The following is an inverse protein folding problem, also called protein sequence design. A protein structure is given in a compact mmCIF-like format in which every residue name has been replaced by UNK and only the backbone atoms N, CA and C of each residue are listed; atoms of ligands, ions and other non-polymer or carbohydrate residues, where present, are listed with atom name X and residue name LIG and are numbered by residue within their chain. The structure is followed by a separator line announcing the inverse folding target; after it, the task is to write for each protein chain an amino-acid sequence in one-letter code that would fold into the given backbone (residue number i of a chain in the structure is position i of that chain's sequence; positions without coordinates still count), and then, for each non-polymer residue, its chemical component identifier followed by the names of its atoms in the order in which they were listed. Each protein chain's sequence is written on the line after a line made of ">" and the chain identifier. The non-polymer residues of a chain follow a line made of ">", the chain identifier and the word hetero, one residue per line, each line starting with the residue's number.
data_IF_142418323680
#
_entry.id   IF_142418323680
#
_cell.length_a   1.000
_cell.length_b   1.000
_cell.length_c   1.000
_cell.angle_alpha   90.00
_cell.angle_beta   90.00
_cell.angle_gamma   90.00
#
_symmetry.space_group_name_H-M   'P 1'
#
loop_
_entity.id
_entity.type
_entity.pdbx_description
1 polymer ?
#
# COMPACT_ATOMS: atom_id res chain seq x y z
N UNK A 1 14.22 -37.05 9.46
CA UNK A 1 13.68 -36.74 8.46
C UNK A 1 15.37 -35.40 8.17
N UNK A 2 16.47 -35.78 7.14
CA UNK A 2 17.93 -35.01 6.71
C UNK A 2 16.91 -33.80 6.00
N UNK A 3 16.79 -32.72 6.64
CA UNK A 3 16.80 -31.25 6.03
C UNK A 3 17.96 -31.54 4.74
N UNK A 4 18.16 -31.05 4.03
CA UNK A 4 19.10 -30.98 2.58
C UNK A 4 19.85 -29.99 2.85
N UNK A 5 19.76 -29.42 4.14
CA UNK A 5 20.78 -28.23 4.20
C UNK A 5 22.31 -28.24 4.11
N UNK A 6 22.98 -27.35 3.62
CA UNK A 6 24.79 -27.78 3.36
C UNK A 6 25.28 -27.48 4.85
N UNK A 7 26.12 -28.16 5.36
CA UNK A 7 26.74 -28.15 6.84
C UNK A 7 28.10 -27.85 6.26
N UNK A 8 28.81 -26.33 6.82
CA UNK A 8 28.16 -25.51 7.82
C UNK A 8 27.16 -24.79 7.48
N UNK A 9 26.38 -23.98 7.77
CA UNK A 9 25.48 -23.59 7.18
C UNK A 9 25.94 -22.23 6.64
N UNK A 10 24.71 -22.02 5.44
CA UNK A 10 25.51 -20.59 4.98
C UNK A 10 24.06 -19.38 4.03
N UNK A 11 24.16 -18.92 4.24
CA UNK A 11 23.59 -17.66 3.88
C UNK A 11 22.92 -17.71 2.03
N UNK A 12 22.08 -17.60 1.83
CA UNK A 12 21.74 -17.34 0.44
C UNK A 12 22.53 -16.85 -0.41
N UNK A 13 22.50 -16.54 -1.55
CA UNK A 13 23.51 -15.46 -2.20
C UNK A 13 22.33 -13.92 -2.40
N UNK A 14 22.70 -13.28 -2.48
CA UNK A 14 21.85 -11.66 -2.59
C UNK A 14 21.09 -11.30 -1.38
N UNK A 15 21.59 -12.57 0.16
CA UNK A 15 21.06 -11.84 1.39
C UNK A 15 21.56 -10.76 2.21
N UNK A 16 20.90 -9.47 2.37
CA UNK A 16 21.51 -8.79 3.11
C UNK A 16 21.09 -8.66 4.29
N UNK A 17 21.82 -8.16 5.39
CA UNK A 17 21.81 -8.12 6.72
C UNK A 17 22.08 -6.48 7.04
N UNK A 18 20.55 -5.96 7.31
CA UNK A 18 20.57 -4.53 7.42
C UNK A 18 20.66 -3.83 9.07
N UNK A 19 20.87 -4.99 9.71
CA UNK A 19 20.90 -4.23 10.87
C UNK A 19 19.08 -4.02 11.60
N UNK A 20 19.23 -3.37 12.95
CA UNK A 20 18.24 -2.96 13.42
C UNK A 20 17.34 -1.29 12.70
N UNK A 21 15.81 -1.81 12.91
CA UNK A 21 15.51 -0.80 12.32
C UNK A 21 15.74 0.63 13.22
N UNK A 22 15.93 1.48 12.27
CA UNK A 22 16.19 2.48 13.03
C UNK A 22 14.95 3.66 13.54
N UNK A 23 15.27 4.17 14.75
CA UNK A 23 13.88 4.83 15.08
C UNK A 23 12.70 4.24 14.93
N UNK A 24 12.59 3.24 15.50
CA UNK A 24 11.60 2.10 15.76
C UNK A 24 10.42 2.55 17.15
N UNK A 25 9.22 2.65 17.11
CA UNK A 25 8.36 2.32 17.84
C UNK A 25 8.40 1.54 18.78
N UNK A 26 9.32 0.00 18.77
CA UNK A 26 9.08 -0.87 19.46
C UNK A 26 9.94 -0.83 20.88
N UNK A 27 9.58 -1.20 21.43
CA UNK A 27 10.56 -1.42 22.88
C UNK A 27 11.96 -1.89 22.42
N UNK A 28 11.82 -3.35 21.82
CA UNK A 28 13.29 -3.67 21.16
C UNK A 28 13.15 -3.91 19.90
N UNK A 29 13.96 -2.89 18.89
CA UNK A 29 13.65 -2.51 17.84
C UNK A 29 13.98 -4.18 16.84
N UNK A 30 13.30 -4.24 16.14
CA UNK A 30 13.60 -5.89 14.94
C UNK A 30 14.87 -5.18 14.35
N UNK A 31 15.20 -6.34 13.85
CA UNK A 31 16.03 -6.36 12.68
C UNK A 31 15.72 -6.78 11.46
N UNK A 32 16.30 -5.84 10.25
CA UNK A 32 15.79 -6.11 9.45
C UNK A 32 16.64 -7.15 8.20
N UNK A 33 16.58 -7.42 7.07
CA UNK A 33 17.46 -8.67 6.73
C UNK A 33 16.37 -8.01 4.71
N UNK A 34 17.15 -8.16 4.43
CA UNK A 34 16.73 -7.76 2.97
C UNK A 34 16.85 -9.21 1.61
N UNK A 35 16.10 -10.34 1.52
CA UNK A 35 16.47 -11.27 0.39
C UNK A 35 16.72 -11.06 -0.59
N UNK A 36 17.14 -12.36 -1.32
CA UNK A 36 18.06 -11.89 -2.87
C UNK A 36 16.73 -11.42 -3.56
N UNK A 37 15.36 -11.36 -3.53
CA UNK A 37 14.34 -11.40 -3.95
C UNK A 37 13.74 -10.02 -4.21
N UNK A 38 13.97 -9.24 -3.31
CA UNK A 38 13.90 -7.87 -2.61
C UNK A 38 13.13 -7.54 -1.43
N UNK A 39 12.71 -8.86 -1.34
CA UNK A 39 11.65 -8.75 0.32
C UNK A 39 12.46 -8.13 1.61
N UNK A 40 12.11 -7.26 2.40
CA UNK A 40 12.39 -6.77 3.38
C UNK A 40 11.76 -8.07 4.38
N UNK A 41 12.52 -8.21 5.10
CA UNK A 41 12.00 -9.71 6.35
C UNK A 41 12.45 -8.66 7.84
N UNK A 42 11.33 -8.64 8.68
CA UNK A 42 11.47 -8.49 10.00
C UNK A 42 11.63 -9.84 10.92
N UNK A 43 12.85 -9.89 11.60
CA UNK A 43 13.48 -10.76 12.78
C UNK A 43 13.59 -10.30 13.54
N UNK A 44 13.46 -10.87 14.91
CA UNK A 44 14.56 -10.65 16.02
C UNK A 44 15.52 -10.33 15.98
N UNK A 45 16.05 -9.75 17.71
CA UNK A 45 17.76 -10.05 17.70
C UNK A 45 18.02 -11.32 17.50
N UNK A 46 17.86 -11.93 18.58
CA UNK A 46 18.37 -13.26 18.69
C UNK A 46 18.52 -14.19 17.05
N UNK A 47 17.63 -14.11 16.05
CA UNK A 47 17.82 -14.43 14.32
C UNK A 47 19.20 -14.01 13.92
N UNK A 48 18.71 -12.38 13.86
CA UNK A 48 19.60 -11.36 13.10
C UNK A 48 20.66 -11.88 13.90
N UNK A 49 21.26 -11.73 15.27
CA UNK A 49 22.91 -12.11 15.41
C UNK A 49 23.16 -13.66 14.85
N UNK A 50 22.26 -14.54 15.34
CA UNK A 50 22.41 -15.89 14.62
C UNK A 50 22.88 -15.80 12.87
N UNK A 51 21.96 -15.34 12.28
CA UNK A 51 22.36 -14.75 11.08
C UNK A 51 23.92 -13.97 10.06
N UNK A 52 24.19 -13.28 11.64
CA UNK A 52 25.49 -12.50 11.27
C UNK A 52 26.73 -13.50 11.30
N UNK A 53 26.65 -14.65 12.36
CA UNK A 53 27.45 -15.55 12.21
C UNK A 53 27.74 -16.23 11.70
N UNK A 54 26.38 -16.74 10.43
CA UNK A 54 26.57 -17.79 9.34
C UNK A 54 27.07 -17.26 8.62
N UNK A 55 28.76 -17.79 8.24
CA UNK A 55 29.53 -17.52 7.33
C UNK A 55 29.93 -18.51 6.27
N UNK A 56 29.05 -20.21 6.56
CA UNK A 56 29.47 -21.17 5.53
C UNK A 56 30.58 -21.76 5.78
N UNK A 57 31.87 -21.43 7.06
CA UNK A 57 32.46 -21.91 7.66
C UNK A 57 32.63 -22.34 9.01
N UNK A 58 31.54 -21.79 9.59
CA UNK A 58 31.66 -22.28 11.77
C UNK A 58 30.62 -23.73 11.31
N UNK A 59 31.04 -24.03 12.83
CA UNK A 59 30.00 -25.11 13.03
C UNK A 59 29.48 -24.43 14.55
N UNK A 60 28.10 -25.34 14.48
CA UNK A 60 27.09 -24.88 15.23
C UNK A 60 27.52 -24.74 16.81
N UNK A 61 28.77 -24.93 17.27
CA UNK A 61 28.98 -25.10 18.65
C UNK A 61 29.95 -23.46 18.76
N UNK A 62 30.87 -22.87 17.71
CA UNK A 62 31.09 -21.86 17.23
C UNK A 62 30.30 -20.90 17.39
N UNK A 63 29.25 -21.19 16.23
CA UNK A 63 28.18 -19.86 16.53
C UNK A 63 27.18 -19.79 17.77
N UNK A 64 27.04 -21.30 18.52
CA UNK A 64 26.58 -20.56 19.67
C UNK A 64 27.13 -19.72 20.82
N UNK A 65 28.47 -20.08 20.85
CA UNK A 65 29.35 -19.05 22.09
C UNK A 65 29.64 -18.09 21.53
N UNK A 66 29.79 -17.68 19.75
CA UNK A 66 29.87 -16.31 19.34
C UNK A 66 28.60 -15.50 19.61
N UNK A 67 27.24 -16.11 19.34
CA UNK A 67 26.05 -16.00 20.02
C UNK A 67 25.86 -15.45 21.66
N UNK A 68 26.34 -16.39 22.01
CA UNK A 68 26.24 -16.14 23.72
C UNK A 68 26.33 -15.11 24.21
N UNK A 69 27.56 -14.51 23.63
CA UNK A 69 28.66 -13.36 24.24
C UNK A 69 27.90 -12.43 23.97
N UNK A 70 27.26 -11.96 22.78
CA UNK A 70 26.51 -11.46 22.07
C UNK A 70 25.08 -11.23 22.81
N UNK A 71 24.53 -11.81 23.43
CA UNK A 71 23.27 -11.82 24.22
C UNK A 71 23.66 -11.69 25.42
N UNK A 72 24.31 -11.70 26.10
CA UNK A 72 24.87 -12.17 27.68
C UNK A 72 23.91 -13.21 28.11
N UNK A 73 24.00 -14.74 27.62
CA UNK A 73 23.20 -15.47 27.69
C UNK A 73 23.86 -16.76 26.88
N UNK A 74 23.92 -17.87 27.67
CA UNK A 74 24.34 -19.25 27.20
C UNK A 74 23.44 -19.89 26.15
N UNK A 75 23.47 -20.18 24.99
CA UNK A 75 22.88 -20.83 23.93
C UNK A 75 23.45 -22.23 23.52
N UNK A 76 22.65 -23.48 23.47
CA UNK A 76 23.31 -24.48 22.88
C UNK A 76 23.30 -24.75 21.71
N UNK A 77 24.14 -25.50 20.88
CA UNK A 77 24.26 -25.93 19.16
C UNK A 77 23.18 -26.20 19.00
N UNK A 78 22.20 -27.35 19.88
CA UNK A 78 20.73 -27.52 19.37
C UNK A 78 20.38 -26.36 19.58
N UNK A 79 19.95 -25.23 20.21
CA UNK A 79 18.89 -23.89 20.13
C UNK A 79 19.37 -23.01 19.14
N UNK A 80 20.56 -23.28 18.44
CA UNK A 80 21.61 -22.40 17.58
C UNK A 80 20.93 -23.53 16.17
N UNK A 81 21.05 -24.51 16.30
CA UNK A 81 20.23 -25.55 14.87
C UNK A 81 18.68 -25.33 14.91
N UNK A 82 18.06 -25.24 16.31
CA UNK A 82 16.70 -25.14 15.90
C UNK A 82 16.67 -23.64 15.63
N UNK A 83 17.36 -22.88 15.37
CA UNK A 83 16.81 -21.18 15.19
C UNK A 83 17.38 -21.41 13.64
N UNK A 84 18.08 -21.94 13.40
CA UNK A 84 18.76 -22.14 11.51
C UNK A 84 17.78 -22.59 11.03
N UNK A 85 17.35 -24.00 11.48
CA UNK A 85 16.26 -25.39 10.73
C UNK A 85 15.13 -24.68 10.98
N UNK A 86 14.52 -23.86 11.37
CA UNK A 86 12.61 -23.85 12.13
C UNK A 86 12.41 -22.33 11.74
N UNK A 87 13.67 -21.49 12.15
CA UNK A 87 13.48 -19.94 11.60
C UNK A 87 13.99 -19.30 10.83
N UNK A 88 15.01 -19.32 10.25
CA UNK A 88 15.78 -18.88 9.72
C UNK A 88 16.15 -19.57 7.92
N UNK A 89 15.34 -21.15 8.36
CA UNK A 89 15.62 -22.04 6.96
C UNK A 89 14.17 -21.64 5.83
N UNK A 90 13.05 -21.50 6.77
CA UNK A 90 11.27 -21.09 6.55
C UNK A 90 11.76 -19.71 5.80
N UNK A 91 12.34 -19.22 6.15
CA UNK A 91 12.60 -17.72 5.73
C UNK A 91 13.17 -17.05 4.38
N UNK A 92 13.54 -18.48 3.61
CA UNK A 92 14.71 -18.45 2.64
C UNK A 92 15.92 -17.58 2.49
N UNK A 93 16.50 -17.68 3.86
CA UNK A 93 17.60 -17.33 4.29
C UNK A 93 19.07 -18.03 4.28
N UNK A 94 18.23 -19.35 3.61
CA UNK A 94 19.59 -20.21 4.12
C UNK A 94 20.30 -20.93 2.46
N UNK A 95 21.13 -20.86 2.46
CA UNK A 95 21.76 -21.13 1.18
C UNK A 95 20.89 -23.40 1.31
N UNK A 96 20.57 -23.93 -0.11
CA UNK A 96 20.46 -24.87 -0.11
C UNK A 96 18.88 -25.34 0.33
N UNK A 97 18.54 -24.38 1.01
CA UNK A 97 17.14 -24.73 1.76
C UNK A 97 15.92 -24.66 0.54
N UNK A 98 15.33 -25.60 0.63
CA UNK A 98 14.29 -25.44 0.07
C UNK A 98 13.59 -23.87 -0.39
N UNK A 99 13.55 -23.07 -0.92
CA UNK A 99 13.26 -21.63 -1.44
C UNK A 99 11.95 -22.31 -2.31
N UNK A 100 10.72 -21.97 -0.87
CA UNK A 100 9.57 -21.51 -1.55
C UNK A 100 8.54 -22.09 -0.51
N UNK A 101 8.67 -21.66 0.26
CA UNK A 101 8.20 -20.62 1.68
C UNK A 101 7.48 -19.04 1.15
N UNK A 102 6.43 -19.09 0.32
CA UNK A 102 5.48 -18.39 0.18
C UNK A 102 5.74 -17.36 1.56
N UNK A 103 6.22 -16.30 1.94
CA UNK A 103 6.15 -15.34 3.36
C UNK A 103 5.03 -15.23 3.17
N UNK A 104 4.29 -15.07 4.06
CA UNK A 104 3.05 -14.69 4.30
C UNK A 104 2.98 -12.73 3.70
N UNK A 105 2.66 -13.05 2.45
CA UNK A 105 2.27 -11.95 2.01
C UNK A 105 1.52 -10.78 2.95
N UNK A 106 1.92 -9.54 2.97
CA UNK A 106 1.10 -8.12 3.83
C UNK A 106 -0.39 -8.50 2.98
N UNK A 107 -1.55 -8.63 3.69
CA UNK A 107 -2.96 -9.22 3.55
C UNK A 107 -3.06 -8.74 1.82
N UNK A 108 -3.93 -10.05 1.50
CA UNK A 108 -3.81 -10.28 0.13
C UNK A 108 -4.91 -9.57 -0.31
N UNK A 109 -5.73 -8.96 0.21
CA UNK A 109 -6.66 -7.77 -0.01
C UNK A 109 -6.00 -6.58 -0.33
N UNK A 110 -4.95 -6.04 0.50
CA UNK A 110 -4.65 -4.70 0.24
C UNK A 110 -2.88 -4.92 -0.46
N UNK A 111 -2.60 -6.50 -1.14
CA UNK A 111 -1.39 -6.55 -1.84
C UNK A 111 -1.83 -5.53 -3.52
N UNK A 112 -1.12 -4.99 -3.95
CA UNK A 112 -1.02 -4.48 -5.58
C UNK A 112 -0.97 -6.11 -6.31
N UNK A 113 -1.60 -6.04 -6.79
CA UNK A 113 -1.72 -7.43 -8.27
C UNK A 113 -1.04 -6.83 -9.80
N UNK A 114 -1.01 -7.45 -10.17
CA UNK A 114 -0.94 -7.57 -11.72
C UNK A 114 0.19 -6.23 -12.10
N UNK A 115 1.16 -6.88 -11.53
CA UNK A 115 1.87 -5.36 -11.34
C UNK A 115 3.30 -5.63 -12.82
N UNK A 116 2.50 -4.24 -13.92
CA UNK A 116 3.78 -3.74 -14.69
C UNK A 116 5.02 -3.29 -14.76
N UNK A 117 5.95 -3.30 -14.91
CA UNK A 117 6.98 -2.14 -14.87
C UNK A 117 7.30 -1.35 -15.87
N UNK A 118 6.81 -0.21 -15.31
CA UNK A 118 7.28 1.13 -16.44
C UNK A 118 8.85 1.73 -16.60
N UNK A 119 9.11 1.68 -15.57
CA UNK A 119 10.19 1.91 -15.28
C UNK A 119 11.36 1.03 -14.61
N UNK A 120 12.35 0.08 -15.09
CA UNK A 120 13.46 -0.84 -14.72
C UNK A 120 14.23 0.21 -13.14
N UNK A 121 14.77 -0.89 -12.70
CA UNK A 121 15.29 -0.19 -11.42
C UNK A 121 16.57 0.57 -11.77
N UNK A 122 16.83 0.55 -12.94
CA UNK A 122 18.11 1.39 -13.30
C UNK A 122 17.46 3.00 -13.62
N UNK A 123 16.45 3.02 -14.83
CA UNK A 123 16.00 4.26 -15.21
C UNK A 123 15.38 5.16 -13.89
N UNK A 124 14.56 4.09 -12.79
CA UNK A 124 14.39 4.73 -11.89
C UNK A 124 15.59 5.40 -10.81
N UNK A 125 16.31 4.46 -10.57
CA UNK A 125 17.64 5.18 -9.89
C UNK A 125 18.15 6.55 -10.91
N UNK A 126 18.11 6.07 -12.20
CA UNK A 126 18.98 7.69 -12.89
C UNK A 126 18.29 8.84 -12.32
N UNK A 127 16.73 8.64 -13.05
CA UNK A 127 15.11 9.50 -12.41
C UNK A 127 15.54 10.58 -10.89
N UNK A 128 15.90 9.39 -9.83
CA UNK A 128 15.64 9.65 -8.61
C UNK A 128 17.29 10.38 -8.10
N UNK A 129 18.26 10.23 -9.53
CA UNK A 129 19.52 11.21 -9.15
C UNK A 129 19.38 12.48 -9.83
N UNK A 130 18.52 12.46 -10.76
CA UNK A 130 18.36 13.67 -11.62
C UNK A 130 17.26 14.63 -11.10
N UNK A 131 16.49 14.22 -9.79
CA UNK A 131 15.61 15.07 -9.50
C UNK A 131 16.34 15.11 -8.08
N UNK A 132 17.56 14.79 -7.49
CA UNK A 132 17.77 14.63 -6.01
C UNK A 132 17.67 16.54 -5.83
N UNK A 133 18.44 17.44 -6.47
CA UNK A 133 18.87 18.39 -6.11
C UNK A 133 17.27 18.78 -5.30
N UNK A 134 16.46 18.58 -5.89
CA UNK A 134 14.75 19.21 -5.68
C UNK A 134 15.02 19.44 -4.07
N UNK A 135 14.98 17.93 -3.39
CA UNK A 135 15.06 17.99 -2.34
C UNK A 135 15.95 18.53 -1.17
N UNK A 136 17.01 19.66 -1.86
CA UNK A 136 17.68 20.28 -0.67
C UNK A 136 16.36 21.66 -0.24
N UNK A 137 17.50 21.75 1.07
CA UNK A 137 16.13 22.82 2.29
C UNK A 137 15.80 24.16 1.25
N UNK A 138 16.84 25.07 0.60
CA UNK A 138 16.53 26.19 0.00
C UNK A 138 14.99 25.92 -1.08
N UNK A 139 15.23 25.15 -1.70
CA UNK A 139 14.15 24.59 -2.71
C UNK A 139 12.70 24.21 -1.87
N UNK A 140 13.23 23.45 -1.22
CA UNK A 140 11.56 22.81 -0.98
C UNK A 140 11.08 24.07 0.37
N UNK A 141 11.59 25.31 0.34
CA UNK A 141 11.13 26.04 0.90
C UNK A 141 10.43 26.86 0.27
N UNK A 142 11.09 27.32 -1.24
CA UNK A 142 11.07 28.03 -2.21
C UNK A 142 9.51 27.64 -3.14
N UNK A 143 9.49 25.98 -3.17
CA UNK A 143 8.32 24.96 -3.67
C UNK A 143 7.34 25.36 -3.33
N UNK A 144 7.22 24.95 -1.39
CA UNK A 144 6.03 25.18 -0.46
C UNK A 144 5.98 26.66 -0.41
N UNK A 145 6.67 27.80 -0.16
CA UNK A 145 6.25 28.93 -0.58
C UNK A 145 5.51 29.55 -1.95
N UNK A 146 6.05 28.81 -3.02
CA UNK A 146 5.30 29.21 -4.39
C UNK A 146 4.33 28.70 -4.46
N UNK A 147 3.55 27.15 -4.05
CA UNK A 147 2.42 26.66 -3.80
C UNK A 147 1.23 27.12 -3.03
N UNK A 148 1.79 27.90 -1.66
CA UNK A 148 1.04 28.37 -0.83
C UNK A 148 0.61 30.14 -1.48
N UNK A 149 1.08 30.60 -2.74
CA UNK A 149 0.87 31.69 -3.24
C UNK A 149 0.01 31.15 -4.38
N UNK A 150 0.18 30.14 -4.93
CA UNK A 150 -0.52 29.74 -6.23
C UNK A 150 -1.82 29.24 -5.55
N UNK A 151 -1.86 28.52 -4.08
CA UNK A 151 -2.94 28.25 -3.50
C UNK A 151 -4.09 29.25 -3.24
N UNK A 152 -3.51 29.93 -2.42
CA UNK A 152 -4.00 31.42 -2.54
C UNK A 152 -4.60 32.33 -3.36
N UNK A 153 -3.83 32.46 -4.15
CA UNK A 153 -4.59 33.20 -5.96
C UNK A 153 -5.83 32.08 -6.13
N UNK A 154 -5.26 30.86 -6.59
CA UNK A 154 -6.38 29.99 -7.27
C UNK A 154 -7.64 29.85 -6.35
N UNK A 155 -7.82 29.83 -5.09
CA UNK A 155 -8.79 29.15 -4.41
C UNK A 155 -9.66 30.73 -3.78
N UNK A 156 -8.63 31.85 -3.65
CA UNK A 156 -9.15 33.12 -2.59
C UNK A 156 -9.52 33.93 -3.89
N UNK A 157 -8.31 34.28 -5.14
CA UNK A 157 -9.12 35.41 -5.64
C UNK A 157 -9.28 35.32 -7.17
N UNK A 158 -9.03 33.79 -8.08
CA UNK A 158 -9.02 33.42 -9.37
C UNK A 158 -10.47 32.84 -9.01
N UNK A 159 -10.66 31.75 -8.26
CA UNK A 159 -11.74 30.58 -8.32
C UNK A 159 -11.57 29.32 -9.53
N UNK A 160 -12.45 28.61 -9.61
CA UNK A 160 -12.10 27.59 -10.46
C UNK A 160 -13.41 27.39 -11.07
N UNK A 161 -14.68 28.38 -11.25
CA UNK A 161 -15.83 28.23 -11.78
C UNK A 161 -15.28 28.17 -13.45
N UNK A 162 -14.83 29.10 -13.80
CA UNK A 162 -14.77 29.31 -15.55
C UNK A 162 -14.14 27.73 -15.82
N UNK A 163 -13.21 27.22 -14.99
CA UNK A 163 -12.82 25.79 -15.62
C UNK A 163 -13.43 25.04 -15.53
N UNK A 164 -14.44 24.99 -14.78
CA UNK A 164 -15.44 23.73 -14.14
C UNK A 164 -16.56 24.01 -15.65
N UNK A 165 -16.89 24.97 -15.90
CA UNK A 165 -17.84 25.33 -17.14
C UNK A 165 -17.26 25.00 -18.64
N UNK A 166 -16.24 25.24 -18.60
CA UNK A 166 -15.59 25.07 -19.41
C UNK A 166 -15.11 23.70 -20.22
N UNK A 167 -14.19 23.36 -19.22
CA UNK A 167 -13.57 21.96 -19.57
C UNK A 167 -14.63 20.11 -19.23
N UNK A 168 -15.87 20.75 -18.67
CA UNK A 168 -16.63 19.40 -18.55
C UNK A 168 -17.34 19.50 -19.87
N UNK A 169 -17.49 20.59 -20.45
CA UNK A 169 -18.29 20.65 -21.69
C UNK A 169 -17.27 20.20 -23.18
N UNK A 170 -16.49 19.79 -23.13
CA UNK A 170 -15.77 19.42 -24.05
C UNK A 170 -15.30 18.30 -23.75
N UNK A 171 -15.44 16.67 -24.62
CA UNK A 171 -14.26 15.89 -24.52
C UNK A 171 -13.18 16.32 -24.52
N UNK A 172 -12.60 16.68 -25.41
CA UNK A 172 -11.08 16.67 -25.92
C UNK A 172 -10.60 17.41 -24.61
N UNK A 173 -11.09 18.59 -24.04
CA UNK A 173 -10.60 18.88 -22.81
C UNK A 173 -9.95 18.24 -21.65
N UNK A 174 -11.46 17.14 -21.13
CA UNK A 174 -11.44 16.09 -20.44
C UNK A 174 -10.11 14.87 -20.80
N UNK A 175 -10.09 14.81 -21.98
CA UNK A 175 -8.66 13.54 -21.78
C UNK A 175 -7.84 14.56 -21.93
N UNK A 176 -7.64 15.87 -22.31
CA UNK A 176 -6.37 16.34 -21.97
C UNK A 176 -6.26 16.59 -20.29
N UNK A 177 -6.66 16.64 -19.36
CA UNK A 177 -7.21 16.57 -17.81
C UNK A 177 -6.87 14.85 -17.67
N UNK A 178 -7.31 14.10 -17.91
CA UNK A 178 -6.98 12.67 -17.76
C UNK A 178 -5.73 12.16 -18.53
N UNK A 179 -4.94 12.90 -19.66
CA UNK A 179 -3.70 12.77 -19.53
C UNK A 179 -2.53 13.71 -18.61
N UNK A 180 -2.99 14.57 -18.43
CA UNK A 180 -1.99 15.61 -17.72
C UNK A 180 -2.28 14.46 -16.39
N UNK A 181 -2.87 13.98 -15.75
CA UNK A 181 -3.45 13.21 -14.22
C UNK A 181 -2.44 12.53 -14.56
N UNK A 182 -2.36 11.34 -15.39
CA UNK A 182 -1.35 10.50 -15.58
C UNK A 182 0.29 10.80 -15.39
N UNK A 183 0.05 12.08 -16.07
CA UNK A 183 1.30 12.63 -16.09
C UNK A 183 2.18 12.93 -14.80
N UNK A 184 0.58 13.18 -14.19
CA UNK A 184 1.21 14.02 -12.72
C UNK A 184 1.25 12.84 -11.94
N UNK A 185 0.46 11.53 -12.02
CA UNK A 185 0.54 10.25 -11.04
C UNK A 185 2.30 9.64 -11.31
N UNK A 186 2.44 9.58 -12.75
CA UNK A 186 3.78 9.04 -12.80
C UNK A 186 5.21 10.24 -12.64
N UNK A 187 4.83 11.29 -12.42
CA UNK A 187 5.61 12.33 -11.91
C UNK A 187 6.38 12.14 -10.39
N UNK A 188 4.97 11.62 -9.57
CA UNK A 188 4.47 11.29 -8.10
C UNK A 188 5.69 10.48 -8.12
N UNK A 189 5.40 9.47 -8.64
CA UNK A 189 6.74 8.09 -8.36
C UNK A 189 7.83 8.42 -8.87
N UNK A 190 7.92 9.46 -9.72
CA UNK A 190 9.49 9.94 -9.39
C UNK A 190 10.22 10.93 -8.19
N UNK A 191 9.20 11.71 -7.96
CA UNK A 191 9.20 12.09 -6.26
C UNK A 191 9.50 11.05 -5.50
N UNK A 192 9.07 9.89 -5.00
CA UNK A 192 9.42 8.87 -4.40
C UNK A 192 10.70 8.41 -4.55
N UNK A 193 11.28 7.98 -5.35
CA UNK A 193 12.48 7.53 -6.18
C UNK A 193 13.30 8.72 -5.83
N UNK A 194 12.98 9.62 -6.20
CA UNK A 194 14.26 10.93 -6.02
C UNK A 194 14.46 11.06 -4.27
N UNK A 195 13.30 11.27 -3.20
CA UNK A 195 13.67 11.25 -1.48
C UNK A 195 14.29 10.19 -1.11
N UNK A 196 13.75 9.08 -1.56
CA UNK A 196 14.53 7.55 -1.54
C UNK A 196 16.39 7.62 -1.86
N UNK A 197 16.70 8.60 -3.16
CA UNK A 197 18.02 8.31 -3.36
C UNK A 197 18.71 9.61 -2.89
N UNK A 198 18.13 10.75 -2.35
CA UNK A 198 18.45 11.81 -1.86
C UNK A 198 19.02 11.43 -0.48
N UNK A 199 18.74 10.32 0.17
CA UNK A 199 18.72 9.41 1.32
C UNK A 199 19.73 8.54 1.77
N UNK A 200 19.99 8.58 0.64
CA UNK A 200 21.55 7.28 0.23
C UNK A 200 21.21 6.24 0.25
N UNK A 201 19.73 6.20 -0.29
CA UNK A 201 19.09 4.52 -0.72
C UNK A 201 18.73 4.52 -2.01
N UNK A 202 18.27 3.07 -2.61
CA UNK A 202 18.35 2.60 -3.73
C UNK A 202 16.91 2.51 -3.98
N UNK A 203 16.35 3.18 -5.05
CA UNK A 203 14.83 3.01 -5.24
C UNK A 203 15.07 2.12 -6.53
N UNK A 204 13.89 1.01 -6.27
CA UNK A 204 13.80 -0.21 -7.35
C UNK A 204 13.22 0.23 -8.56
N UNK A 205 12.30 -0.46 -8.96
CA UNK A 205 11.24 -0.02 -10.22
C UNK A 205 9.95 0.90 -9.71
N UNK A 206 9.98 1.70 -10.49
CA UNK A 206 8.80 1.94 -10.89
C UNK A 206 7.56 1.18 -11.70
N UNK A 207 6.51 1.45 -11.46
CA UNK A 207 5.43 0.45 -12.06
C UNK A 207 3.71 0.85 -11.98
N UNK A 208 3.11 -0.33 -12.90
CA UNK A 208 1.76 0.31 -12.24
C UNK A 208 0.96 -1.40 -11.96
N UNK A 209 -0.14 -1.56 -11.42
CA UNK A 209 -0.56 -2.84 -11.48
C UNK A 209 -2.28 -1.94 -10.38
N UNK A 210 -2.85 -3.48 -9.77
CA UNK A 210 -4.25 -2.98 -9.74
C UNK A 210 -4.11 -2.88 -8.08
N UNK A 211 -4.63 -2.28 -7.38
CA UNK A 211 -4.80 -1.95 -6.25
C UNK A 211 -5.94 -1.98 -5.97
N UNK A 212 -6.59 -3.01 -5.20
CA UNK A 212 -7.90 -3.45 -4.80
C UNK A 212 -9.01 -3.90 -6.42
N UNK A 213 -9.57 -2.53 -6.91
CA UNK A 213 -10.15 -2.60 -8.35
C UNK A 213 -9.81 -1.58 -9.27
N UNK A 214 -8.58 -0.66 -8.46
CA UNK A 214 -8.64 0.39 -9.52
C UNK A 214 -6.56 0.55 -9.99
N UNK A 215 -6.32 0.95 -10.87
CA UNK A 215 -5.13 0.97 -11.42
C UNK A 215 -4.34 1.87 -10.76
N UNK A 216 -3.35 1.67 -10.15
CA UNK A 216 -2.22 2.18 -9.22
C UNK A 216 -1.09 2.34 -9.54
N UNK A 217 -0.25 3.45 -9.32
CA UNK A 217 0.95 3.77 -10.12
C UNK A 217 1.58 3.33 -8.34
N UNK A 218 3.08 2.83 -8.64
CA UNK A 218 4.32 2.34 -7.43
C UNK A 218 5.40 2.65 -7.94
N UNK A 219 6.27 3.12 -6.74
CA UNK A 219 7.58 3.16 -7.04
C UNK A 219 8.37 1.95 -5.21
N UNK A 220 9.41 0.84 -6.17
CA UNK A 220 9.53 0.16 -4.98
C UNK A 220 10.70 0.74 -4.17
N UNK A 221 10.64 1.47 -2.94
CA UNK A 221 11.51 2.23 -2.21
C UNK A 221 11.91 1.46 -0.64
N UNK A 222 11.69 0.39 -1.04
CA UNK A 222 11.82 -1.17 0.00
C UNK A 222 13.07 -0.52 0.33
N UNK A 223 14.47 -0.14 -0.41
CA UNK A 223 15.87 0.08 0.27
C UNK A 223 15.70 1.24 1.21
N UNK A 224 14.41 1.94 1.39
CA UNK A 224 14.23 3.53 2.38
C UNK A 224 14.90 2.88 3.59
N UNK A 225 13.86 1.51 4.34
CA UNK A 225 14.41 1.02 5.70
C UNK A 225 15.94 1.30 5.75
N UNK A 226 16.52 1.13 5.68
CA UNK A 226 17.98 1.14 5.88
C UNK A 226 18.16 2.91 5.93
N UNK A 227 17.44 4.12 5.84
CA UNK A 227 17.50 5.48 6.63
C UNK A 227 16.85 5.46 7.74
N UNK A 228 17.05 6.19 8.66
CA UNK A 228 16.49 7.02 9.66
C UNK A 228 15.22 7.40 9.43
N UNK A 229 14.28 7.35 10.05
CA UNK A 229 12.56 7.85 10.02
C UNK A 229 12.63 9.20 9.37
N UNK A 230 13.63 9.91 9.64
CA UNK A 230 13.41 11.56 8.69
C UNK A 230 13.59 11.86 6.98
N UNK A 231 14.24 10.12 7.01
CA UNK A 231 14.69 9.92 5.78
C UNK A 231 13.63 8.96 4.51
N UNK A 232 12.85 8.18 5.82
CA UNK A 232 11.62 7.26 5.56
C UNK A 232 10.74 8.20 4.98
N UNK A 233 10.15 9.23 5.77
CA UNK A 233 9.05 10.66 5.63
C UNK A 233 9.67 11.45 4.24
N UNK A 234 10.81 11.71 4.31
CA UNK A 234 11.03 12.06 3.37
C UNK A 234 10.98 11.45 1.82
N UNK A 235 11.37 10.12 1.86
CA UNK A 235 10.87 9.21 0.65
C UNK A 235 9.20 9.47 0.54
N UNK A 236 8.45 8.99 2.15
CA UNK A 236 6.70 8.79 1.84
C UNK A 236 6.47 10.38 1.29
N UNK A 237 6.51 11.38 1.65
CA UNK A 237 6.24 12.66 1.68
C UNK A 237 6.94 13.18 0.00
N UNK A 238 7.74 12.23 -0.44
CA UNK A 238 7.93 12.58 -2.07
C UNK A 238 7.68 12.65 -3.35
N UNK A 239 6.23 11.67 -3.29
CA UNK A 239 5.38 12.11 -4.35
C UNK A 239 4.19 13.39 -4.00
N UNK A 240 3.73 13.71 -3.15
CA UNK A 240 3.43 14.50 -2.99
C UNK A 240 3.84 15.95 -2.95
N UNK A 241 5.14 16.33 -2.73
CA UNK A 241 6.03 17.08 -2.77
C UNK A 241 6.36 17.11 -4.67
N UNK A 242 6.36 16.04 -4.81
CA UNK A 242 6.11 16.09 -6.37
C UNK A 242 5.32 16.29 -6.90
N UNK A 243 4.06 16.17 -6.78
CA UNK A 243 2.20 16.53 -6.90
C UNK A 243 2.09 18.08 -6.73
N UNK A 244 3.52 19.29 -5.69
CA UNK A 244 3.21 20.48 -5.85
C UNK A 244 4.38 20.93 -6.94
N UNK A 245 5.13 20.26 -7.29
CA UNK A 245 5.76 21.00 -8.53
C UNK A 245 5.67 20.73 -9.67
N UNK A 246 5.28 19.72 -9.95
CA UNK A 246 3.69 19.55 -11.05
C UNK A 246 2.72 20.83 -10.96
N UNK A 247 1.98 20.75 -10.54
CA UNK A 247 0.90 21.86 -10.05
C UNK A 247 1.75 23.39 -10.12
N UNK A 248 2.46 23.50 -9.86
CA UNK A 248 3.38 24.62 -9.61
C UNK A 248 3.71 25.23 -11.68
N UNK A 249 4.35 24.09 -12.09
CA UNK A 249 4.85 23.70 -13.67
C UNK A 249 3.25 24.14 -14.56
N UNK A 250 2.16 23.62 -14.32
CA UNK A 250 0.82 23.96 -15.26
C UNK A 250 0.76 25.39 -14.69
N UNK A 251 0.23 25.69 -13.16
CA UNK A 251 0.40 27.46 -13.19
C UNK A 251 1.24 28.36 -13.69
N UNK A 252 2.68 27.78 -14.10
CA UNK A 252 3.23 29.04 -14.65
C UNK A 252 3.13 28.81 -16.20
N UNK A 253 2.72 27.66 -16.83
CA UNK A 253 1.94 27.26 -18.23
C UNK A 253 0.50 28.01 -18.43
N UNK A 254 -0.44 28.21 -17.52
CA UNK A 254 -1.24 28.93 -17.23
C UNK A 254 -1.73 30.04 -17.50
N UNK A 255 -0.13 30.89 -16.83
CA UNK A 255 0.10 32.19 -16.90
C UNK A 255 0.20 32.84 -17.97
N UNK A 256 0.61 31.65 -18.78
CA UNK A 256 1.32 32.32 -20.76
C UNK A 256 0.00 31.79 -21.34
N UNK A 257 -1.04 31.02 -20.93
CA UNK A 257 -1.87 30.21 -21.98
C UNK A 257 -3.28 30.58 -21.77
N UNK A 258 -3.58 31.03 -20.01
CA UNK A 258 -4.96 30.83 -19.61
C UNK A 258 -5.52 30.11 -20.18
N UNK A 259 -5.29 28.90 -20.58
CA UNK A 259 -5.86 27.16 -20.90
C UNK A 259 -6.32 26.76 -19.26
N UNK A 260 -8.01 27.07 -19.43
CA UNK A 260 -8.62 25.89 -18.25
C UNK A 260 -8.86 24.78 -17.66
N UNK A 261 -8.02 23.59 -18.61
CA UNK A 261 -7.62 22.92 -18.72
C UNK A 261 -6.48 22.19 -17.08
N UNK A 262 -5.39 23.83 -17.39
CA UNK A 262 -4.20 23.32 -16.44
C UNK A 262 -4.72 23.85 -15.10
N UNK A 263 -5.79 25.33 -15.12
CA UNK A 263 -6.34 24.83 -13.78
C UNK A 263 -7.29 24.08 -12.95
N UNK A 264 -8.29 22.98 -13.95
CA UNK A 264 -8.99 21.99 -13.64
C UNK A 264 -7.92 20.94 -13.30
N UNK A 265 -6.93 20.43 -13.80
CA UNK A 265 -6.24 19.74 -13.52
C UNK A 265 -5.36 19.44 -12.37
N UNK A 266 -5.21 21.31 -12.14
CA UNK A 266 -4.71 21.65 -10.35
C UNK A 266 -5.57 21.11 -9.49
N UNK A 267 -6.76 21.62 -9.73
CA UNK A 267 -7.86 21.22 -9.18
C UNK A 267 -7.62 19.59 -8.39
N UNK A 268 -7.64 18.88 -9.37
CA UNK A 268 -8.16 17.46 -9.54
C UNK A 268 -7.06 17.09 -8.65
N UNK A 269 -5.73 17.89 -8.78
CA UNK A 269 -4.12 17.24 -8.43
C UNK A 269 -4.50 17.45 -6.95
N UNK A 270 -5.09 18.38 -6.06
CA UNK A 270 -4.85 18.79 -5.00
C UNK A 270 -6.01 17.72 -4.53
N UNK A 271 -6.94 17.06 -4.84
CA UNK A 271 -8.11 15.78 -4.56
C UNK A 271 -7.36 14.80 -4.26
N UNK A 272 -6.13 14.62 -5.36
CA UNK A 272 -5.57 13.14 -5.45
C UNK A 272 -5.00 13.30 -4.09
N UNK A 273 -4.06 14.44 -3.83
CA UNK A 273 -3.07 14.58 -2.66
C UNK A 273 -3.82 14.26 -1.43
N UNK A 274 -5.03 14.38 -1.11
CA UNK A 274 -5.37 14.27 -0.29
C UNK A 274 -6.61 13.38 -0.11
N UNK A 275 -6.52 12.18 -1.02
CA UNK A 275 -7.01 11.06 -0.71
C UNK A 275 -5.46 10.61 -0.63
N UNK A 276 -4.44 10.68 -1.12
CA UNK A 276 -3.53 9.65 -1.31
C UNK A 276 -2.70 9.85 0.48
N UNK A 277 -3.23 11.30 1.49
CA UNK A 277 -2.88 11.32 2.74
C UNK A 277 -3.45 10.95 3.71
N UNK A 278 -4.58 9.95 3.05
CA UNK A 278 -5.49 9.48 3.67
C UNK A 278 -5.01 7.99 4.52
N UNK A 279 -4.90 8.13 5.85
CA UNK A 279 -3.92 6.49 6.34
C UNK A 279 -5.35 5.48 6.64
N UNK A 280 -5.99 5.02 5.36
CA UNK A 280 -7.19 4.22 6.03
C UNK A 280 -7.09 3.35 4.92
N UNK A 281 -5.98 3.01 3.82
CA UNK A 281 -5.51 1.92 2.66
C UNK A 281 -4.25 2.51 2.58
N UNK A 282 -3.78 1.34 1.87
CA UNK A 282 -2.29 1.35 2.03
C UNK A 282 -1.71 2.33 0.82
N UNK A 283 -1.94 3.65 1.16
CA UNK A 283 -1.87 4.79 -0.12
C UNK A 283 -0.36 5.97 1.01
N UNK A 284 -0.10 6.49 0.46
CA UNK A 284 1.33 7.20 1.14
C UNK A 284 1.19 7.99 2.37
N UNK A 285 -0.30 8.71 2.92
CA UNK A 285 -0.41 8.51 4.29
C UNK A 285 -0.86 7.68 5.33
N UNK A 286 -0.42 6.12 4.58
CA UNK A 286 -0.50 4.84 5.49
C UNK A 286 0.87 5.12 5.66
N UNK A 287 1.95 4.87 4.42
CA UNK A 287 2.98 4.67 4.80
C UNK A 287 4.41 6.15 5.67
N UNK A 288 3.30 7.26 5.60
CA UNK A 288 3.85 8.24 6.64
C UNK A 288 3.39 7.96 8.05
N UNK A 289 2.54 7.45 8.07
CA UNK A 289 2.19 7.06 9.77
C UNK A 289 2.93 6.12 9.99
N UNK A 290 2.92 5.18 9.38
CA UNK A 290 3.58 4.03 9.60
C UNK A 290 4.82 3.99 10.01
N UNK A 291 5.59 4.93 9.25
CA UNK A 291 7.17 5.48 9.43
C UNK A 291 7.10 6.61 10.94
N UNK A 292 6.25 7.52 10.94
CA UNK A 292 6.55 8.56 11.73
C UNK A 292 6.07 7.56 13.35
N UNK A 293 5.22 6.78 13.24
CA UNK A 293 5.28 5.91 14.25
C UNK A 293 6.55 4.93 14.56
N UNK A 294 7.06 4.20 13.55
CA UNK A 294 8.25 3.99 13.59
C UNK A 294 7.95 2.29 13.21
N UNK A 295 6.70 1.67 13.14
CA UNK A 295 6.45 0.63 13.19
C UNK A 295 5.37 0.34 12.02
N UNK A 296 6.59 -0.56 10.79
CA UNK A 296 6.03 -0.87 9.30
C UNK A 296 4.51 -1.76 10.16
N UNK A 297 3.86 -2.17 8.56
CA UNK A 297 2.11 -2.33 8.94
C UNK A 297 1.60 -2.31 10.08
N UNK A 298 1.18 -1.38 9.84
CA UNK A 298 0.13 -1.18 11.37
C UNK A 298 -1.13 -2.04 11.20
N UNK A 299 -1.72 -2.18 9.74
CA UNK A 299 -3.02 -3.20 9.58
C UNK A 299 -2.49 -4.66 10.60
N UNK A 300 -1.47 -4.81 10.99
CA UNK A 300 -0.73 -5.92 11.76
C UNK A 300 -1.23 -5.96 13.03
N UNK A 301 -1.08 -4.98 13.53
CA UNK A 301 -1.35 -3.93 15.00
C UNK A 301 -2.54 -4.55 15.30
N UNK A 302 -4.05 -4.47 14.19
CA UNK A 302 -5.33 -4.24 14.76
C UNK A 302 -5.30 -4.76 15.68
N UNK A 303 -5.55 -6.52 15.15
CA UNK A 303 -5.73 -7.87 16.63
C UNK A 303 -5.01 -7.40 17.66
N UNK A 304 -3.88 -7.35 17.90
CA UNK A 304 -3.66 -7.40 19.07
C UNK A 304 -3.78 -5.83 19.95
N UNK A 305 -3.39 -4.49 19.12
CA UNK A 305 -4.49 -3.59 19.92
C UNK A 305 -6.15 -3.57 20.50
N UNK A 306 -7.00 -4.27 19.54
CA UNK A 306 -8.17 -4.60 19.86
C UNK A 306 -8.13 -5.76 20.97
N UNK A 307 -7.50 -6.81 21.00
CA UNK A 307 -7.06 -7.76 22.36
C UNK A 307 -6.77 -7.56 23.60
N UNK A 308 -5.77 -6.31 23.64
CA UNK A 308 -5.90 -5.42 24.68
C UNK A 308 -7.02 -4.96 25.47
N UNK A 309 -7.92 -4.26 24.42
CA UNK A 309 -8.89 -3.20 24.98
C UNK A 309 -9.62 -4.39 25.49
N UNK A 310 -10.00 -5.51 24.46
CA UNK A 310 -11.11 -6.66 25.45
C UNK A 310 -10.65 -8.12 26.25
N UNK A 311 -9.52 -8.30 26.32
CA UNK A 311 -8.98 -8.90 26.98
C UNK A 311 -8.09 -8.46 28.68
N UNK A 312 -8.71 -8.29 29.63
CA UNK A 312 -8.68 -7.70 30.95
C UNK A 312 -7.19 -8.78 31.27
N UNK A 313 -6.46 -8.29 31.24
CA UNK A 313 -5.18 -9.21 32.10
C UNK A 313 -4.08 -10.59 31.57
N UNK A 314 -4.29 -10.57 30.29
CA UNK A 314 -3.38 -10.85 29.17
C UNK A 314 -2.46 -10.17 29.01
N UNK A 315 -1.12 -9.97 28.97
CA UNK A 315 0.00 -10.01 28.58
C UNK A 315 0.05 -9.85 26.65
N UNK A 316 -0.06 -9.17 25.97
CA UNK A 316 -0.29 -9.59 24.83
C UNK A 316 0.93 -8.33 23.88
N UNK A 317 1.20 -9.30 22.31
CA UNK A 317 1.93 -8.55 21.98
C UNK A 317 2.12 -6.42 21.65
N UNK A 318 1.22 -6.12 22.28
CA UNK A 318 1.27 -4.67 22.26
C UNK A 318 1.96 -4.42 23.52
N UNK A 319 2.71 -4.75 24.61
CA UNK A 319 3.74 -4.76 25.41
C UNK A 319 4.94 -4.26 24.87
N UNK A 320 5.31 -4.47 23.69
CA UNK A 320 6.11 -4.23 22.63
C UNK A 320 6.91 -3.18 22.32
N UNK A 321 5.39 -2.12 22.37
CA UNK A 321 5.24 -1.01 21.69
C UNK A 321 5.66 0.02 23.07
N UNK A 322 6.50 1.16 22.30
CA UNK A 322 6.90 2.58 22.68
C UNK A 322 5.21 2.99 23.39
N UNK A 323 5.28 3.30 24.27
CA UNK A 323 3.81 4.14 24.47
C UNK A 323 3.20 5.27 23.61
N UNK A 324 3.65 6.34 23.50
CA UNK A 324 3.37 7.04 22.30
C UNK A 324 2.93 6.29 20.84
N UNK A 325 4.11 5.38 20.30
CA UNK A 325 3.27 4.54 19.32
C UNK A 325 2.22 4.17 19.40
N UNK A 326 2.25 2.76 21.21
CA UNK A 326 0.88 2.48 20.97
C UNK A 326 -0.18 3.59 20.94
N UNK A 327 0.10 4.86 21.43
CA UNK A 327 -1.19 5.48 21.67
C UNK A 327 -2.02 5.84 20.17
N UNK A 328 -0.65 6.52 19.18
CA UNK A 328 -0.74 6.78 17.43
C UNK A 328 -1.91 5.25 16.99
N UNK A 329 -1.15 4.65 17.17
CA UNK A 329 -1.60 2.84 16.79
C UNK A 329 -3.41 2.66 17.17
N UNK A 330 -3.12 2.86 18.40
CA UNK A 330 -4.67 2.96 19.39
C UNK A 330 -5.87 3.66 18.68
N UNK A 331 -5.28 5.26 18.61
CA UNK A 331 -6.09 6.10 17.65
C UNK A 331 -6.41 6.36 16.14
N UNK A 332 -5.58 5.72 15.71
CA UNK A 332 -5.51 5.08 14.15
C UNK A 332 -6.51 3.97 13.95
N UNK A 333 -6.58 3.01 15.01
CA UNK A 333 -7.11 1.67 15.04
C UNK A 333 -8.47 1.98 15.23
N UNK A 334 -8.94 2.77 16.46
CA UNK A 334 -10.02 3.73 16.33
C UNK A 334 -11.01 4.43 15.38
N UNK A 335 -10.21 5.33 14.30
CA UNK A 335 -10.67 5.74 13.71
C UNK A 335 -10.79 4.81 11.90
N UNK A 336 -9.84 4.35 11.61
CA UNK A 336 -9.65 2.60 10.80
C UNK A 336 -11.32 1.83 10.99
N UNK A 337 -10.97 1.58 12.29
CA UNK A 337 -12.24 0.10 11.70
C UNK A 337 -13.55 0.67 11.56
N UNK A 338 -14.14 1.57 12.21
CA UNK A 338 -15.44 2.15 12.15
C UNK A 338 -15.77 2.79 10.50
N UNK A 339 -14.91 3.33 10.10
CA UNK A 339 -14.54 3.82 8.62
C UNK A 339 -14.46 2.84 7.76
N UNK A 340 -14.00 1.57 7.95
CA UNK A 340 -13.65 0.12 7.31
C UNK A 340 -15.15 -0.62 7.44
N UNK A 341 -15.77 -0.45 9.16
CA UNK A 341 -16.75 -1.37 8.31
C UNK A 341 -18.11 -0.64 8.10
N UNK A 342 -18.39 0.91 8.04
CA UNK A 342 -19.01 1.71 7.82
C UNK A 342 -18.96 1.47 6.04
N UNK A 343 -17.63 1.92 5.37
CA UNK A 343 -17.66 1.61 4.11
C UNK A 343 -17.64 -0.25 3.45
N UNK A 344 -17.72 -1.11 4.28
CA UNK A 344 -17.84 -2.36 3.75
C UNK A 344 -18.94 -2.33 3.82
N UNK A 345 -19.84 -2.02 5.00
CA UNK A 345 -21.61 -1.98 5.49
C UNK A 345 -22.15 -1.61 4.37
N UNK A 346 -21.75 -0.40 4.14
CA UNK A 346 -22.19 0.48 2.52
C UNK A 346 -22.20 0.24 1.65
N UNK A 347 -20.86 -0.60 0.81
CA UNK A 347 -20.70 -1.60 0.02
C UNK A 347 -21.98 -2.67 -0.25
N UNK A 348 -21.81 -3.20 0.99
CA UNK A 348 -22.70 -4.58 0.98
C UNK A 348 -24.21 -4.36 0.72
N UNK A 349 -24.93 -3.36 1.50
CA UNK A 349 -25.93 -2.78 1.47
C UNK A 349 -26.70 -2.00 0.21
N UNK A 350 -25.44 -1.84 -0.70
CA UNK A 350 -26.13 -1.14 -1.95
C UNK A 350 -25.14 -1.93 -3.16
N UNK A 351 -24.76 -3.02 -3.02
CA UNK A 351 -23.69 -3.77 -4.02
C UNK A 351 -24.68 -4.00 -4.99
N UNK A 352 -26.20 -4.43 -5.11
CA UNK A 352 -26.76 -4.74 -6.07
C UNK A 352 -27.21 -3.15 -7.23
N UNK A 353 -27.51 -2.31 -6.61
CA UNK A 353 -27.76 -0.73 -7.17
C UNK A 353 -26.21 -0.18 -7.48
N UNK A 354 -24.86 -0.01 -6.70
CA UNK A 354 -23.94 -0.09 -7.39
C UNK A 354 -23.97 -0.61 -8.43
N UNK A 355 -23.42 -2.02 -8.76
CA UNK A 355 -23.46 -2.71 -9.85
C UNK A 355 -24.60 -2.43 -11.11
N UNK A 356 -25.50 -2.44 -10.72
CA UNK A 356 -26.26 -1.85 -11.62
C UNK A 356 -26.28 -0.38 -12.37
N UNK A 357 -25.78 0.19 -11.31
CA UNK A 357 -25.33 1.54 -12.22
C UNK A 357 -23.96 1.89 -13.12
N UNK A 358 -23.14 1.10 -12.44
CA UNK A 358 -21.89 0.62 -13.32
C UNK A 358 -22.24 0.16 -14.44
N UNK A 359 -23.32 -0.85 -14.59
CA UNK A 359 -23.63 -1.75 -16.12
C UNK A 359 -24.36 -0.88 -16.79
N UNK A 360 -25.40 0.42 -16.03
CA UNK A 360 -25.92 1.30 -17.18
C UNK A 360 -24.56 2.17 -17.76
N UNK A 361 -24.09 2.21 -16.91
CA UNK A 361 -23.02 3.18 -17.61
C UNK A 361 -21.68 2.60 -18.55
N UNK A 362 -21.50 0.79 -18.24
CA UNK A 362 -20.89 0.24 -19.79
C UNK A 362 -21.36 0.23 -20.75
N UNK A 363 -23.13 0.04 -20.65
CA UNK A 363 -24.05 -0.45 -21.84
C UNK A 363 -24.58 1.42 -22.51
N UNK A 364 -24.03 2.30 -21.58
CA UNK A 364 -24.40 3.34 -22.17
C UNK A 364 -22.85 4.11 -22.66
N UNK A 365 -21.74 4.05 -22.44
CA UNK A 365 -20.75 3.90 -22.98
C UNK A 365 -20.80 3.43 -24.21
N UNK A 366 -21.13 1.72 -24.53
CA UNK A 366 -21.08 1.36 -25.83
C UNK A 366 -21.87 1.81 -27.07
N UNK A 367 -23.26 2.13 -26.47
CA UNK A 367 -23.64 3.13 -27.34
C UNK A 367 -23.49 4.55 -27.66
N UNK A 368 -22.86 5.38 -26.78
CA UNK A 368 -22.01 6.56 -26.65
C UNK A 368 -21.31 6.02 -27.97
N UNK A 369 -19.83 5.30 -27.80
CA UNK A 369 -18.63 4.90 -28.79
C UNK A 369 -19.42 4.64 -30.11
N UNK A 370 -20.37 3.95 -30.52
CA UNK A 370 -21.01 3.71 -31.67
C UNK A 370 -21.89 5.00 -31.91
N UNK A 371 -22.20 5.75 -31.55
CA UNK A 371 -22.99 6.19 -32.09
C UNK A 371 -21.57 7.91 -32.36
N UNK A 372 -20.72 8.00 -31.60
CA UNK A 372 -19.76 9.27 -31.31
C UNK A 372 -18.73 8.72 -32.91
N UNK A 373 -18.50 7.49 -32.89
CA UNK A 373 -17.35 6.90 -33.80
C UNK A 373 -18.60 7.71 -35.45
N UNK A 374 -19.58 7.19 -35.48
CA UNK A 374 -20.71 7.26 -36.53
C UNK A 374 -20.20 8.86 -36.73
N UNK A 375 -20.51 9.58 -36.08
CA UNK A 375 -20.52 11.52 -36.00
C UNK A 375 -19.24 11.79 -36.28
N UNK A 376 -18.42 10.94 -36.51
CA UNK A 376 -16.69 11.48 -36.15
C UNK A 376 -16.09 12.00 -35.22
N UNK A 377 -16.75 12.12 -33.80
CA UNK A 377 -16.61 12.61 -32.52
C UNK A 377 -15.58 11.58 -31.69
N UNK A 378 -14.34 11.35 -32.50
CA UNK A 378 -13.90 10.37 -31.77
C UNK A 378 -12.76 10.65 -30.67
N UNK A 379 -12.77 11.88 -29.55
CA UNK A 379 -12.53 12.57 -28.49
C UNK A 379 -13.45 11.82 -28.03
N UNK A 380 -14.75 12.37 -28.05
CA UNK A 380 -16.28 11.78 -27.16
C UNK A 380 -16.16 9.95 -26.89
N UNK A 381 -15.91 9.63 -28.12
CA UNK A 381 -15.76 7.80 -28.27
C UNK A 381 -14.86 7.41 -27.15
N UNK A 382 -13.36 8.13 -27.65
CA UNK A 382 -12.57 7.96 -26.28
C UNK A 382 -12.82 7.72 -25.19
N UNK A 383 -13.44 9.22 -24.50
CA UNK A 383 -13.92 9.14 -23.33
C UNK A 383 -14.85 8.66 -23.01
N UNK A 384 -15.76 7.82 -23.69
CA UNK A 384 -16.96 7.21 -23.24
C UNK A 384 -16.62 5.78 -22.94
N UNK A 385 -15.61 5.34 -23.45
CA UNK A 385 -14.59 3.62 -23.96
C UNK A 385 -14.04 3.67 -22.09
N UNK A 386 -12.94 5.03 -22.32
CA UNK A 386 -12.33 5.06 -20.79
C UNK A 386 -13.52 5.07 -20.00
N UNK A 387 -14.19 5.60 -19.68
CA UNK A 387 -15.22 5.89 -18.62
C UNK A 387 -16.31 4.40 -18.76
N UNK A 388 -16.27 3.87 -19.83
CA UNK A 388 -16.95 2.35 -19.98
C UNK A 388 -15.90 1.49 -18.95
N UNK A 389 -14.85 1.15 -19.95
CA UNK A 389 -13.43 0.12 -18.87
C UNK A 389 -13.82 0.50 -17.84
N UNK A 390 -13.46 1.88 -17.13
CA UNK A 390 -13.26 1.68 -15.98
C UNK A 390 -14.68 1.40 -15.00
N UNK A 391 -15.71 1.89 -15.20
CA UNK A 391 -16.93 1.02 -14.74
C UNK A 391 -17.26 -0.41 -14.62
N UNK A 392 -16.64 -1.00 -15.71
CA UNK A 392 -16.37 -2.74 -16.00
C UNK A 392 -15.53 -3.37 -15.03
N UNK A 393 -14.34 -2.34 -14.79
CA UNK A 393 -13.50 -2.78 -13.83
C UNK A 393 -13.83 -2.49 -12.81
N UNK A 394 -14.58 -1.54 -12.03
CA UNK A 394 -14.93 -1.41 -10.76
C UNK A 394 -15.85 -2.76 -10.68
N UNK A 395 -17.04 -2.73 -11.27
CA UNK A 395 -18.21 -3.94 -11.05
C UNK A 395 -17.65 -4.91 -11.12
N UNK A 396 -16.17 -5.62 -12.11
CA UNK A 396 -15.73 -6.79 -11.59
C UNK A 396 -14.93 -6.81 -10.31
N UNK A 397 -14.42 -5.55 -9.57
CA UNK A 397 -13.83 -5.47 -8.61
C UNK A 397 -14.68 -5.75 -7.01
N UNK A 398 -15.85 -5.34 -7.42
CA UNK A 398 -16.47 -5.15 -6.50
C UNK A 398 -17.04 -6.50 -5.68
N UNK A 399 -17.49 -7.27 -6.98
CA UNK A 399 -18.01 -8.44 -7.18
C UNK A 399 -17.00 -9.29 -6.64
N UNK A 400 -15.80 -9.55 -7.24
CA UNK A 400 -14.31 -10.06 -6.61
C UNK A 400 -14.16 -9.49 -5.07
N UNK A 401 -14.04 -8.42 -4.62
CA UNK A 401 -14.16 -8.80 -3.00
C UNK A 401 -14.70 -8.75 -2.22
N UNK A 402 -16.54 -8.88 -2.89
CA UNK A 402 -17.51 -9.24 -2.53
C UNK A 402 -17.49 -10.95 -1.96
N UNK A 403 -16.82 -11.59 -2.78
CA UNK A 403 -16.62 -13.25 -3.02
C UNK A 403 -15.87 -13.63 -2.32
N UNK A 404 -14.32 -12.53 -2.33
CA UNK A 404 -13.34 -12.79 -1.43
C UNK A 404 -13.60 -13.30 -0.14
N UNK A 405 -14.51 -11.84 0.36
CA UNK A 405 -14.76 -11.80 1.80
C UNK A 405 -15.65 -13.05 2.33
N UNK A 406 -16.69 -13.10 1.51
CA UNK A 406 -17.15 -14.37 1.61
C UNK A 406 -16.66 -15.69 2.08
N UNK A 407 -15.96 -15.92 0.77
CA UNK A 407 -14.87 -17.58 1.32
C UNK A 407 -13.74 -17.43 2.17
N UNK A 408 -13.20 -15.62 2.89
CA UNK A 408 -12.54 -16.16 3.90
C UNK A 408 -13.04 -15.84 5.67
N UNK A 409 -14.58 -15.57 5.46
CA UNK A 409 -15.60 -15.31 6.56
C UNK A 409 -15.66 -16.96 6.87
N UNK A 410 -16.39 -17.68 5.50
CA UNK A 410 -16.48 -19.46 5.54
C UNK A 410 -15.24 -20.13 6.03
N UNK A 411 -14.10 -19.71 5.47
CA UNK A 411 -13.02 -20.25 5.98
C UNK A 411 -12.66 -20.30 7.33
N UNK A 412 -12.86 -19.22 7.72
CA UNK A 412 -12.53 -18.66 9.40
C UNK A 412 -13.34 -19.53 9.96
N UNK A 413 -14.71 -19.17 9.68
CA UNK A 413 -15.53 -20.24 10.51
C UNK A 413 -15.28 -21.45 10.80
N UNK A 414 -15.37 -21.90 9.16
CA UNK A 414 -15.01 -23.34 9.46
C UNK A 414 -13.65 -23.96 10.23
N UNK A 415 -12.45 -23.27 10.14
CA UNK A 415 -11.39 -23.89 11.09
C UNK A 415 -11.97 -23.54 12.52
N UNK A 416 -12.57 -22.50 12.81
CA UNK A 416 -13.12 -22.35 14.61
C UNK A 416 -14.23 -23.19 15.05
N UNK A 417 -15.03 -23.41 13.87
CA UNK A 417 -15.55 -24.76 14.67
C UNK A 417 -15.61 -26.48 14.22
N UNK A 418 -13.93 -25.89 14.09
CA UNK A 418 -13.80 -27.48 13.05
C UNK A 418 -13.60 -28.80 14.95
N UNK A 419 -14.12 -29.83 14.67
CA UNK A 419 -14.74 -30.77 15.61
C UNK A 419 -15.91 -30.33 16.17
N UNK A 420 -16.74 -29.32 16.25
CA UNK A 420 -17.28 -28.81 16.93
C UNK A 420 -18.84 -28.67 16.06
N UNK A 421 -19.35 -29.88 15.91
CA UNK A 421 -20.90 -29.97 15.09
C UNK A 421 -21.71 -28.61 15.29
N UNK A 422 -22.47 -28.92 16.25
CA UNK A 422 -23.09 -27.82 17.05
C UNK A 422 -23.17 -26.45 17.02
N UNK A 423 -21.79 -25.87 16.88
CA UNK A 423 -21.29 -24.45 16.88
C UNK A 423 -21.26 -23.97 15.42
N UNK A 424 -20.70 -25.45 14.19
CA UNK A 424 -20.83 -24.91 13.25
C UNK A 424 -22.07 -24.91 12.46
N UNK A 425 -23.12 -25.82 13.19
CA UNK A 425 -24.68 -25.19 12.58
C UNK A 425 -24.95 -24.16 12.82
N UNK A 426 -24.75 -23.92 14.38
CA UNK A 426 -24.95 -22.33 15.08
C UNK A 426 -24.55 -21.24 13.83
N UNK A 427 -23.08 -21.07 13.07
CA UNK A 427 -22.76 -20.73 12.59
C UNK A 427 -23.05 -20.24 10.90
N UNK A 428 -23.43 -21.73 10.50
CA UNK A 428 -24.35 -22.03 9.41
C UNK A 428 -25.57 -21.28 9.17
N UNK A 429 -26.71 -21.29 10.32
CA UNK A 429 -27.54 -21.08 10.33
C UNK A 429 -27.60 -19.55 10.65
N UNK A 430 -26.79 -18.50 10.93
CA UNK A 430 -26.39 -17.32 11.53
C UNK A 430 -26.08 -16.76 10.03
N UNK A 431 -24.96 -17.30 9.62
CA UNK A 431 -24.78 -16.92 8.14
C UNK A 431 -26.31 -16.68 7.25
N UNK A 432 -27.41 -17.86 7.41
CA UNK A 432 -27.97 -18.45 5.93
C UNK A 432 -29.23 -16.67 6.48
N UNK A 433 -29.04 -16.65 8.03
CA UNK A 433 -30.02 -15.35 8.45
C UNK A 433 -29.25 -13.83 7.89
N UNK A 434 -28.62 -14.33 8.31
CA UNK A 434 -27.78 -12.63 7.17
C UNK A 434 -28.05 -12.48 6.05
N UNK A 435 -27.73 -13.29 5.14
CA UNK A 435 -27.95 -13.72 3.79
C UNK A 435 -29.51 -13.29 3.72
N UNK A 436 -30.04 -13.81 4.13
CA UNK A 436 -31.39 -13.48 3.90
C UNK A 436 -32.32 -12.32 4.39
N UNK A 437 -31.63 -11.98 5.32
CA UNK A 437 -31.75 -10.45 5.73
C UNK A 437 -31.23 -9.13 4.66
N UNK A 438 -30.04 -9.52 4.19
CA UNK A 438 -29.49 -8.50 3.01
C UNK A 438 -30.49 -8.83 2.32
N UNK A 439 -30.55 -9.67 1.51
CA UNK A 439 -31.79 -10.15 -0.08
C UNK A 439 -33.10 -9.68 0.77
N UNK A 440 -33.27 -9.71 1.76
CA UNK A 440 -34.84 -8.80 2.44
C UNK A 440 -34.67 -7.45 2.31
N UNK A 441 -33.51 -6.96 2.70
CA UNK A 441 -32.85 -5.33 2.62
C UNK A 441 -33.18 -4.93 1.22
N UNK A 442 -32.47 -5.86 0.34
CA UNK A 442 -32.27 -5.37 -1.57
C UNK A 442 -33.54 -5.59 -1.90
N UNK A 443 -34.47 -6.20 -1.45
CA UNK A 443 -35.94 -6.46 -2.45
C UNK A 443 -36.61 -5.04 -1.63
N UNK A 444 -36.67 -5.00 -0.21
CA UNK A 444 -37.42 -3.79 0.65
C UNK A 444 -37.25 -2.42 -0.38
N UNK A 445 -35.85 -2.30 0.01
CA UNK A 445 -35.59 -1.26 -0.62
C UNK A 445 -35.34 -0.59 -2.39
N UNK A 446 -35.72 -1.81 -2.96
CA UNK A 446 -36.11 -1.39 -4.55
C UNK A 446 -34.99 -1.42 -4.97
N UNK A 447 -33.65 -2.16 -4.62
CA UNK A 447 -32.50 -2.29 -5.59
C UNK A 447 -32.36 -3.37 -6.68
N UNK A 448 -33.29 -3.99 -6.55
CA UNK A 448 -33.40 -5.10 -7.58
C UNK A 448 -34.59 -4.36 -8.70
N UNK A 449 -35.06 -3.55 -8.57
CA UNK A 449 -36.11 -2.85 -9.56
C UNK A 449 -35.36 -2.55 -10.87
N UNK A 450 -35.33 -2.53 -12.03
CA UNK A 450 -34.86 -1.79 -13.62
C UNK A 450 -33.70 -2.37 -13.68
N UNK A 451 -33.64 -4.03 -13.30
CA UNK A 451 -32.64 -4.81 -14.23
C UNK A 451 -33.04 -4.98 -15.47
#
# INVERSE_FOLDING_TARGET
>A
MSTGLAYPPRLADGVELLGELKDSGFTKPPALIRRADGQMIQISRLLYLVACRIDGTRALDAIAALVSGDLGRSLSASQVSYVITDKLAPLGLLAGGAAKAALPTASPLLALRARATLLPAAAANVAGALFRPLFHWPVIAAVITAGGIMDYWLFMLHGLSGAYRQVLGDPVDLLLVAALSVVSAVFHECGHAAGCRYGGARPGRIGVGIYLVWPSFFTDVTDSYRLGRAGRLRTDLGGVYFNLIFMLGLAACYAVTANQVLLLTIAITHLEMLEQLLPFVRFDGYFILSDLVGVPDLFARIGPVLGTAFARGRHTRGEMLRRPARRMITAWVLCVIPLLAFTLGSLLLYLPAFNRSLWLSVNNAGHLVAGDIAGRQYAAAALAAIGGALAALSSAGSVYVAVRLTRRAAGLVSRRTAGQPRRRLIAVLGAIVCAASLVLFWAVHGQFRGW
#
